data_IF_005804264309
#
_entry.id   IF_005804264309
#
_cell.length_a   1.000
_cell.length_b   1.000
_cell.length_c   1.000
_cell.angle_alpha   90.00
_cell.angle_beta   90.00
_cell.angle_gamma   90.00
#
_symmetry.space_group_name_H-M   'P 1'
#
loop_
_entity.id
_entity.type
_entity.pdbx_description
1 polymer ?
#
# COMPACT_ATOMS: atom_id res chain seq x y z
N UNK A 1 -21.12 -4.48 13.86
CA UNK A 1 -19.73 -4.94 12.76
C UNK A 1 -19.82 -3.59 12.60
N UNK A 2 -17.89 -3.13 12.61
CA UNK A 2 -17.37 -1.95 12.22
C UNK A 2 -17.29 -1.46 10.63
N UNK A 3 -18.26 -2.05 9.97
CA UNK A 3 -19.13 -1.47 8.40
C UNK A 3 -18.05 -2.34 7.55
N UNK A 4 -17.24 -3.73 7.96
CA UNK A 4 -16.88 -4.75 7.14
C UNK A 4 -17.54 -5.54 6.64
N UNK A 5 -18.25 -6.36 6.01
CA UNK A 5 -18.35 -7.65 5.47
C UNK A 5 -17.40 -8.78 5.32
N UNK A 6 -17.65 -9.92 6.44
CA UNK A 6 -16.80 -10.82 6.26
C UNK A 6 -17.60 -12.21 5.30
N UNK A 7 -16.76 -12.86 4.88
CA UNK A 7 -16.70 -13.65 3.45
C UNK A 7 -15.89 -14.64 3.55
N UNK A 8 -16.18 -15.94 3.10
CA UNK A 8 -15.31 -17.14 3.15
C UNK A 8 -14.44 -17.19 1.49
N UNK A 9 -15.65 -16.51 0.57
CA UNK A 9 -15.14 -15.93 -0.87
C UNK A 9 -13.55 -14.70 -0.79
N UNK A 10 -12.82 -14.85 -1.41
CA UNK A 10 -11.85 -13.75 -1.54
C UNK A 10 -12.14 -13.09 -2.18
N UNK A 11 -12.95 -13.18 -3.85
CA UNK A 11 -13.69 -12.18 -5.07
C UNK A 11 -14.90 -11.98 -4.60
N UNK A 12 -15.67 -12.35 -3.60
CA UNK A 12 -16.91 -11.33 -2.35
C UNK A 12 -16.10 -10.39 -1.44
N UNK A 13 -15.03 -10.99 -0.70
CA UNK A 13 -14.76 -9.54 0.18
C UNK A 13 -14.30 -7.82 -0.63
N UNK A 14 -13.70 -8.51 -2.02
CA UNK A 14 -13.51 -7.11 -2.61
C UNK A 14 -14.78 -6.61 -3.01
N UNK A 15 -15.87 -7.47 -3.56
CA UNK A 15 -17.36 -6.60 -3.66
C UNK A 15 -18.07 -6.14 -2.52
N UNK A 16 -18.23 -7.16 -1.82
CA UNK A 16 -18.85 -6.38 -0.86
C UNK A 16 -18.49 -4.91 0.03
N UNK A 17 -16.98 -4.98 0.41
CA UNK A 17 -16.03 -3.79 1.12
C UNK A 17 -15.71 -2.79 0.13
N UNK A 18 -14.74 -2.99 -1.04
CA UNK A 18 -14.22 -1.74 -1.48
C UNK A 18 -15.44 -1.44 -2.64
N UNK A 19 -16.28 -2.12 -3.40
CA UNK A 19 -16.93 -1.49 -4.38
C UNK A 19 -17.95 -0.64 -3.85
N UNK A 20 -18.83 -0.50 -2.63
CA UNK A 20 -19.37 0.50 -2.13
C UNK A 20 -19.02 1.48 -1.72
N UNK A 21 -17.47 1.74 -1.43
CA UNK A 21 -16.73 2.60 -0.98
C UNK A 21 -16.58 3.44 -2.26
N UNK A 22 -16.08 2.84 -2.94
CA UNK A 22 -15.84 3.22 -4.60
C UNK A 22 -16.70 4.46 -5.29
N UNK A 23 -18.00 3.74 -5.10
CA UNK A 23 -19.30 4.27 -5.37
C UNK A 23 -19.65 5.63 -4.66
N UNK A 24 -19.50 5.40 -3.34
CA UNK A 24 -19.62 6.49 -2.78
C UNK A 24 -18.31 7.61 -2.67
N UNK A 25 -17.13 7.35 -2.75
CA UNK A 25 -16.00 8.02 -3.51
C UNK A 25 -16.47 9.21 -4.99
N UNK A 26 -17.08 8.20 -5.51
CA UNK A 26 -17.40 8.61 -7.09
C UNK A 26 -18.51 9.94 -6.60
N UNK A 27 -19.37 9.12 -6.15
CA UNK A 27 -20.96 10.24 -5.77
C UNK A 27 -20.03 11.59 -4.88
N UNK A 28 -19.18 11.45 -4.18
CA UNK A 28 -18.82 12.45 -3.61
C UNK A 28 -18.03 13.48 -4.22
N UNK A 29 -17.25 12.83 -4.74
CA UNK A 29 -16.10 14.04 -6.30
C UNK A 29 -17.48 14.43 -7.01
N UNK A 30 -18.12 13.98 -7.48
CA UNK A 30 -19.16 14.20 -8.24
C UNK A 30 -20.36 15.58 -8.03
N UNK A 31 -20.51 15.52 -6.81
CA UNK A 31 -20.84 16.71 -5.44
C UNK A 31 -19.84 17.80 -5.84
N UNK A 32 -18.53 17.47 -5.32
CA UNK A 32 -17.72 18.41 -5.65
C UNK A 32 -17.40 19.15 -6.55
N UNK A 33 -17.71 18.20 -7.67
CA UNK A 33 -17.23 18.97 -8.85
C UNK A 33 -17.79 19.79 -9.83
N UNK A 34 -18.91 20.10 -9.27
CA UNK A 34 -19.61 21.43 -9.62
C UNK A 34 -19.72 23.06 -9.32
N UNK A 35 -18.52 22.23 -8.25
CA UNK A 35 -17.65 23.82 -7.56
C UNK A 35 -16.62 24.06 -8.46
N UNK A 36 -16.58 25.17 -8.83
CA UNK A 36 -15.34 26.03 -9.50
C UNK A 36 -14.01 25.72 -8.43
N UNK A 37 -13.55 25.02 -8.33
CA UNK A 37 -11.74 24.54 -7.87
C UNK A 37 -11.00 24.36 -8.16
N UNK A 38 -9.40 24.85 -7.89
CA UNK A 38 -8.63 24.61 -8.49
C UNK A 38 -7.87 23.15 -8.41
N UNK A 39 -6.78 22.84 -8.98
CA UNK A 39 -6.16 21.48 -9.04
C UNK A 39 -6.04 21.25 -7.87
N UNK A 40 -5.32 21.85 -7.53
CA UNK A 40 -4.97 22.28 -5.72
C UNK A 40 -5.96 21.52 -4.86
N UNK A 41 -7.00 22.93 -5.34
CA UNK A 41 -8.43 22.86 -3.99
C UNK A 41 -9.06 21.13 -4.14
N UNK A 42 -9.02 20.37 -5.81
CA UNK A 42 -9.69 19.55 -5.94
C UNK A 42 -8.89 17.94 -5.29
N UNK A 43 -7.42 18.49 -5.32
CA UNK A 43 -6.79 16.97 -4.94
C UNK A 43 -6.50 17.17 -3.07
N UNK A 44 -6.86 18.31 -2.68
CA UNK A 44 -7.16 18.35 -1.33
C UNK A 44 -8.85 17.67 -0.47
N UNK A 45 -10.23 17.87 -1.60
CA UNK A 45 -10.91 17.43 -1.68
C UNK A 45 -11.06 15.70 -1.56
N UNK A 46 -10.16 15.13 -3.08
CA UNK A 46 -9.85 13.50 -3.30
C UNK A 46 -9.06 13.15 -1.83
N UNK A 47 -8.25 14.09 -1.07
CA UNK A 47 -7.28 13.27 0.11
C UNK A 47 -8.35 13.23 1.53
N UNK A 48 -9.10 14.34 1.64
CA UNK A 48 -9.71 14.52 2.92
C UNK A 48 -11.28 13.95 2.55
N UNK A 49 -12.06 14.01 1.65
CA UNK A 49 -13.24 12.82 1.71
C UNK A 49 -12.75 11.71 0.83
N UNK A 50 -12.00 11.81 -0.27
CA UNK A 50 -12.11 10.95 -1.30
C UNK A 50 -11.50 9.34 -0.46
N UNK A 51 -10.15 9.48 -0.07
CA UNK A 51 -9.63 8.27 0.00
C UNK A 51 -9.66 8.07 1.32
N UNK A 52 -9.91 8.97 2.46
CA UNK A 52 -9.95 8.92 3.89
C UNK A 52 -11.26 7.89 4.05
N UNK A 53 -12.00 7.58 2.69
CA UNK A 53 -12.81 6.71 3.20
C UNK A 53 -12.85 5.39 3.03
N UNK A 54 -11.26 5.12 2.76
CA UNK A 54 -10.53 3.86 1.81
C UNK A 54 -9.91 3.26 2.63
N UNK A 55 -9.48 4.16 3.60
CA UNK A 55 -8.02 4.12 4.71
C UNK A 55 -8.09 2.40 5.37
N UNK A 56 -9.69 2.69 5.98
CA UNK A 56 -9.85 1.37 6.94
C UNK A 56 -9.55 0.39 6.26
N UNK A 57 -10.40 0.10 5.12
CA UNK A 57 -9.80 -1.05 4.55
C UNK A 57 -8.50 -1.16 3.74
N UNK A 58 -7.77 -0.59 3.06
CA UNK A 58 -6.54 -0.64 2.83
C UNK A 58 -5.23 -1.33 4.14
N UNK A 59 -5.60 -0.15 5.08
CA UNK A 59 -5.18 -1.16 6.29
C UNK A 59 -5.76 -2.30 7.06
N UNK A 60 -7.06 -3.16 6.78
CA UNK A 60 -6.88 -4.04 7.36
C UNK A 60 -7.60 -5.41 6.42
N UNK A 61 -8.17 -5.32 5.21
CA UNK A 61 -8.20 -5.94 4.15
C UNK A 61 -6.75 -6.12 3.75
N UNK A 62 -7.01 -7.05 2.49
CA UNK A 62 -5.69 -7.97 1.62
C UNK A 62 -6.13 -6.50 0.59
N UNK A 63 -5.10 -6.47 -0.11
CA UNK A 63 -4.99 -5.23 -1.42
C UNK A 63 -5.95 -5.46 -2.19
N UNK A 64 -6.60 -4.35 -2.71
CA UNK A 64 -7.38 -4.41 -3.94
C UNK A 64 -6.55 -4.82 -4.93
N UNK A 65 -7.33 -5.91 -5.73
CA UNK A 65 -7.34 -6.12 -7.36
C UNK A 65 -6.30 -4.69 -7.42
N UNK A 66 -5.55 -5.21 -9.21
CA UNK A 66 -4.68 -3.91 -9.93
C UNK A 66 -5.63 -2.95 -10.59
N UNK A 67 -7.01 -3.85 -11.00
CA UNK A 67 -8.08 -3.21 -11.65
C UNK A 67 -8.92 -1.78 -10.92
N UNK A 68 -8.86 -2.64 -9.79
CA UNK A 68 -9.13 -1.41 -8.72
C UNK A 68 -8.17 -0.23 -8.69
N UNK A 69 -7.47 -0.40 -8.29
CA UNK A 69 -6.24 0.84 -8.37
C UNK A 69 -5.99 1.59 -9.20
N UNK A 70 -6.21 1.01 -10.49
CA UNK A 70 -6.73 1.70 -11.63
C UNK A 70 -7.74 2.35 -11.61
N UNK A 71 -8.86 1.97 -11.76
CA UNK A 71 -9.85 2.63 -12.03
C UNK A 71 -10.17 3.72 -10.62
N UNK A 72 -9.61 3.47 -9.73
CA UNK A 72 -9.58 4.51 -8.28
C UNK A 72 -8.74 5.88 -8.98
N UNK A 73 -7.26 5.47 -9.25
CA UNK A 73 -6.40 6.34 -10.11
C UNK A 73 -7.40 7.01 -11.27
N UNK A 74 -7.77 6.51 -12.07
CA UNK A 74 -8.79 7.43 -13.45
C UNK A 74 -9.32 8.25 -12.80
N UNK A 75 -10.01 7.92 -11.60
CA UNK A 75 -11.75 8.27 -10.79
C UNK A 75 -10.49 9.70 -10.45
N UNK A 76 -9.69 9.55 -9.64
CA UNK A 76 -9.35 10.67 -9.48
C UNK A 76 -8.75 11.70 -10.11
N UNK A 77 -7.48 11.64 -11.53
CA UNK A 77 -7.30 12.05 -11.94
C UNK A 77 -8.13 12.44 -13.03
N UNK A 78 -9.51 12.18 -13.56
CA UNK A 78 -10.67 12.50 -14.10
C UNK A 78 -11.11 13.76 -13.25
N UNK A 79 -11.29 13.47 -12.02
CA UNK A 79 -12.10 14.90 -11.00
C UNK A 79 -10.56 16.17 -10.36
N UNK A 80 -9.67 15.43 -10.50
CA UNK A 80 -8.95 16.66 -10.38
C UNK A 80 -8.07 18.27 -12.00
N UNK A 81 -8.90 16.99 -12.98
CA UNK A 81 -8.44 17.55 -14.16
C UNK A 81 -10.12 18.51 -14.56
N UNK A 82 -11.59 18.07 -14.24
CA UNK A 82 -12.67 18.34 -14.25
C UNK A 82 -13.38 17.58 -15.73
N UNK A 83 -13.11 16.43 -15.55
CA UNK A 83 -12.99 15.89 -17.12
C UNK A 83 -11.89 16.14 -18.48
N UNK A 84 -11.16 16.85 -18.11
CA UNK A 84 -10.04 17.08 -19.61
C UNK A 84 -8.95 16.38 -19.25
N UNK A 85 -8.13 16.03 -20.32
CA UNK A 85 -7.19 15.32 -20.26
C UNK A 85 -6.24 15.35 -19.52
N UNK A 86 -5.34 14.88 -18.57
CA UNK A 86 -4.33 15.21 -18.28
C UNK A 86 -3.35 16.03 -18.49
N UNK A 87 -3.21 17.49 -18.12
CA UNK A 87 -1.94 18.24 -18.86
C UNK A 87 -0.70 18.12 -18.18
N UNK A 88 -0.56 17.40 -17.21
CA UNK A 88 0.97 16.84 -16.74
C UNK A 88 1.28 15.49 -16.57
N UNK A 89 2.00 14.88 -16.88
CA UNK A 89 2.49 13.32 -16.84
C UNK A 89 2.02 13.47 -15.31
N UNK A 90 1.25 12.52 -15.04
CA UNK A 90 1.31 11.42 -13.38
C UNK A 90 2.12 11.58 -12.77
N UNK A 91 3.37 10.98 -13.17
CA UNK A 91 4.52 10.68 -12.34
C UNK A 91 5.12 12.05 -12.08
N UNK A 92 4.43 13.06 -12.66
CA UNK A 92 5.34 14.60 -11.89
C UNK A 92 4.72 15.34 -11.14
N UNK A 93 3.10 14.92 -11.60
CA UNK A 93 2.59 15.59 -10.82
C UNK A 93 1.90 14.93 -8.66
N UNK A 94 2.36 13.80 -8.85
CA UNK A 94 2.52 13.40 -7.42
C UNK A 94 3.79 14.23 -6.71
N UNK A 95 4.71 14.65 -7.25
CA UNK A 95 5.86 15.08 -7.16
C UNK A 95 5.26 16.43 -5.50
N UNK A 96 6.02 16.74 -5.06
CA UNK A 96 6.39 17.79 -3.91
C UNK A 96 5.83 19.68 -4.98
N UNK A 97 5.25 20.28 -4.22
CA UNK A 97 4.38 22.01 -5.16
C UNK A 97 6.42 22.03 -5.09
N UNK A 98 7.26 21.84 -4.38
CA UNK A 98 8.61 22.84 -4.81
C UNK A 98 9.76 22.17 -5.92
N UNK A 99 8.95 20.46 -6.47
CA UNK A 99 9.62 20.00 -7.02
C UNK A 99 8.73 20.61 -8.57
N UNK A 100 7.75 21.02 -8.34
CA UNK A 100 6.92 21.61 -9.92
C UNK A 100 5.61 20.44 -9.28
N UNK A 101 5.27 19.64 -9.00
CA UNK A 101 4.40 18.90 -8.79
C UNK A 101 2.83 19.12 -8.00
N UNK A 102 2.05 18.69 -7.45
CA UNK A 102 0.79 19.27 -6.88
C UNK A 102 0.78 18.23 -5.55
N UNK A 103 1.99 17.59 -5.58
CA UNK A 103 1.72 16.14 -4.29
C UNK A 103 0.24 15.05 -4.23
N UNK A 104 0.20 14.88 -5.82
CA UNK A 104 -1.06 14.00 -5.83
C UNK A 104 -0.71 12.61 -4.93
N UNK A 105 -1.72 11.88 -4.46
CA UNK A 105 -1.82 10.55 -3.84
C UNK A 105 -1.48 9.80 -4.69
N UNK A 106 0.02 8.77 -4.63
CA UNK A 106 0.00 8.04 -5.58
C UNK A 106 -0.73 6.70 -4.99
N UNK A 107 -1.81 5.82 -5.26
CA UNK A 107 -2.45 5.01 -4.53
C UNK A 107 -1.43 3.61 -4.21
N UNK A 108 -0.71 3.21 -5.10
CA UNK A 108 0.22 2.34 -4.72
C UNK A 108 0.88 2.45 -3.66
N UNK A 109 1.45 3.54 -3.83
CA UNK A 109 2.68 3.78 -2.39
C UNK A 109 1.38 3.88 -1.31
N UNK A 110 0.33 4.65 -1.21
CA UNK A 110 -0.52 5.07 0.25
C UNK A 110 -0.86 3.77 0.81
N UNK A 111 -1.05 2.35 -0.11
CA UNK A 111 -1.73 1.12 0.44
C UNK A 111 -0.48 0.93 0.83
N UNK A 112 0.48 0.38 0.18
CA UNK A 112 2.11 0.00 0.95
C UNK A 112 2.30 0.97 2.10
N UNK A 113 2.34 1.58 2.39
CA UNK A 113 2.36 2.92 3.81
C UNK A 113 1.06 2.49 4.75
N UNK A 114 0.27 1.63 4.34
CA UNK A 114 -0.83 1.92 5.37
C UNK A 114 -0.77 0.53 6.09
N UNK A 115 0.16 -0.70 4.74
CA UNK A 115 0.16 -1.84 5.34
C UNK A 115 1.53 -1.84 6.03
N UNK A 116 2.62 -1.19 6.18
CA UNK A 116 3.46 -0.99 6.66
C UNK A 116 3.80 -0.84 8.59
N UNK A 117 2.30 -0.16 8.83
CA UNK A 117 2.14 0.30 9.78
C UNK A 117 1.92 -0.48 10.76
N UNK A 118 2.00 -1.85 10.36
CA UNK A 118 1.40 -3.10 11.15
C UNK A 118 2.70 -3.23 11.47
N UNK A 119 3.69 -3.06 10.90
CA UNK A 119 4.93 -3.43 10.84
C UNK A 119 5.34 -3.28 12.31
N UNK A 120 5.23 -1.76 12.51
CA UNK A 120 5.44 -0.78 13.40
C UNK A 120 4.90 -1.13 14.48
N UNK A 121 3.50 -1.53 14.80
CA UNK A 121 2.97 -2.26 15.65
C UNK A 121 3.31 -3.72 15.85
N UNK A 122 3.59 -4.59 15.09
CA UNK A 122 4.42 -6.07 15.54
C UNK A 122 5.83 -5.72 15.98
N UNK A 123 6.43 -4.81 15.95
CA UNK A 123 7.76 -4.98 16.70
C UNK A 123 7.82 -4.10 17.75
N UNK A 124 6.75 -3.71 18.46
CA UNK A 124 6.48 -3.01 19.50
C UNK A 124 6.61 -4.27 21.07
N UNK A 125 6.96 -3.87 21.97
CA UNK A 125 7.27 -4.72 23.09
C UNK A 125 5.75 -5.39 23.54
N UNK A 126 4.92 -4.35 23.09
CA UNK A 126 3.30 -5.16 23.41
C UNK A 126 2.79 -6.25 22.79
N UNK A 127 2.48 -7.47 24.10
CA UNK A 127 2.37 -8.56 23.43
C UNK A 127 1.07 -9.06 23.47
N UNK A 128 0.17 -8.94 22.21
CA UNK A 128 -1.13 -9.20 21.72
C UNK A 128 -0.87 -10.59 20.99
N UNK A 129 -2.12 -11.53 21.27
CA UNK A 129 -2.77 -12.16 20.65
C UNK A 129 -2.18 -12.57 19.38
N UNK A 130 -2.95 -11.63 18.82
CA UNK A 130 -2.89 -11.22 17.08
C UNK A 130 -1.47 -11.65 16.58
N UNK A 131 -0.25 -11.30 17.28
CA UNK A 131 0.77 -11.23 17.03
C UNK A 131 1.64 -12.73 16.70
N UNK A 132 0.50 -13.69 17.28
CA UNK A 132 1.23 -15.14 17.28
C UNK A 132 0.64 -15.39 15.73
N UNK A 133 -0.02 -14.73 15.15
CA UNK A 133 -0.21 -15.13 13.32
C UNK A 133 1.05 -14.70 13.01
N UNK A 134 1.82 -13.46 13.00
CA UNK A 134 3.05 -13.17 12.43
C UNK A 134 3.76 -13.84 13.10
N UNK A 135 4.09 -14.61 14.36
CA UNK A 135 5.05 -15.19 13.95
C UNK A 135 5.18 -16.44 13.44
N UNK A 136 4.03 -17.49 13.46
CA UNK A 136 3.51 -18.14 12.77
C UNK A 136 4.25 -18.15 11.48
N UNK A 137 3.52 -17.35 10.84
CA UNK A 137 3.39 -16.67 9.52
C UNK A 137 5.29 -16.60 9.25
N UNK A 138 5.81 -15.44 9.39
CA UNK A 138 7.57 -14.90 10.06
C UNK A 138 8.26 -16.12 10.60
N UNK A 139 7.76 -17.20 11.11
CA UNK A 139 8.87 -18.11 11.77
C UNK A 139 10.20 -18.00 11.13
N UNK A 140 9.72 -18.90 9.83
CA UNK A 140 10.96 -19.05 8.61
C UNK A 140 12.01 -17.97 8.49
N UNK A 141 11.68 -16.31 8.38
CA UNK A 141 12.33 -15.11 8.51
C UNK A 141 12.93 -14.84 9.79
N UNK A 142 13.35 -15.49 10.49
CA UNK A 142 13.48 -14.97 11.97
C UNK A 142 12.41 -13.69 12.30
N UNK A 143 10.97 -14.00 12.57
CA UNK A 143 9.87 -13.21 12.98
C UNK A 143 10.25 -11.52 12.37
N UNK A 144 10.40 -10.55 13.51
CA UNK A 144 10.82 -9.32 13.62
C UNK A 144 11.85 -8.89 12.42
N UNK A 145 12.98 -9.56 12.96
CA UNK A 145 14.32 -9.32 12.06
C UNK A 145 14.47 -9.20 10.47
N UNK A 146 13.65 -9.75 9.93
CA UNK A 146 12.94 -9.79 8.67
C UNK A 146 13.03 -8.29 8.15
N UNK A 147 12.28 -7.95 8.76
CA UNK A 147 12.09 -6.14 8.72
C UNK A 147 13.38 -5.65 8.71
N UNK A 148 14.92 -5.68 9.25
CA UNK A 148 15.85 -5.36 9.51
C UNK A 148 16.58 -5.68 8.08
N UNK A 149 16.41 -6.76 7.41
CA UNK A 149 16.97 -6.98 6.11
C UNK A 149 16.76 -6.32 4.70
N UNK A 150 17.69 -6.42 3.89
CA UNK A 150 17.47 -6.32 2.46
C UNK A 150 17.11 -7.28 1.78
N UNK A 151 15.47 -7.18 1.60
CA UNK A 151 14.62 -8.10 0.82
C UNK A 151 14.07 -7.27 0.45
N UNK A 152 13.88 -7.96 -1.39
CA UNK A 152 13.16 -7.19 -2.49
C UNK A 152 11.78 -8.64 -2.23
N UNK A 153 10.46 -7.91 -2.33
CA UNK A 153 8.83 -8.86 -2.36
C UNK A 153 8.78 -10.32 -3.28
N UNK A 154 9.64 -10.66 -3.83
CA UNK A 154 9.46 -11.83 -4.35
C UNK A 154 10.39 -13.09 -3.84
N UNK A 155 10.94 -12.61 -2.74
CA UNK A 155 11.55 -13.77 -1.84
C UNK A 155 10.82 -13.99 -0.58
N UNK A 156 9.70 -12.86 -0.05
CA UNK A 156 8.62 -13.11 0.85
C UNK A 156 7.59 -13.58 0.30
N UNK A 157 7.29 -13.89 -1.15
CA UNK A 157 5.80 -14.69 -1.58
C UNK A 157 5.84 -15.56 -1.30
N UNK A 158 6.31 -16.69 -0.38
CA UNK A 158 5.94 -18.07 0.05
C UNK A 158 5.13 -18.40 1.24
N UNK A 159 5.18 -16.79 2.09
CA UNK A 159 4.36 -16.36 3.01
C UNK A 159 2.71 -17.18 3.12
N UNK A 160 2.75 -18.11 3.66
CA UNK A 160 1.11 -18.68 3.58
C UNK A 160 -0.06 -17.64 3.78
N UNK A 161 -0.28 -16.69 4.43
CA UNK A 161 -0.92 -15.47 5.18
C UNK A 161 -1.06 -14.55 4.43
N UNK A 162 -2.10 -14.54 3.46
CA UNK A 162 -2.21 -13.26 2.10
C UNK A 162 -1.82 -11.91 3.10
N UNK A 163 -2.13 -11.71 3.86
CA UNK A 163 -2.51 -10.76 4.87
C UNK A 163 -0.66 -10.26 4.99
N UNK A 164 -0.21 -11.05 5.69
CA UNK A 164 1.45 -10.92 6.38
C UNK A 164 2.10 -11.00 5.02
N UNK A 165 1.71 -11.78 3.98
CA UNK A 165 2.84 -11.87 2.95
C UNK A 165 2.64 -10.29 2.47
N UNK A 166 1.21 -9.47 1.87
CA UNK A 166 1.36 -8.52 1.70
C UNK A 166 2.02 -7.12 2.40
N UNK A 167 1.99 -7.13 3.73
CA UNK A 167 2.83 -6.42 4.62
C UNK A 167 4.53 -6.62 4.82
N UNK A 168 4.94 -7.59 4.40
CA UNK A 168 6.11 -8.09 4.36
C UNK A 168 6.31 -7.52 2.61
N UNK A 169 5.66 -8.06 1.81
CA UNK A 169 6.43 -7.27 0.82
C UNK A 169 6.39 -5.39 0.44
N UNK A 170 5.08 -5.07 1.17
CA UNK A 170 4.87 -4.09 0.95
C UNK A 170 6.27 -3.48 1.82
N UNK A 171 6.93 -3.97 2.80
CA UNK A 171 7.98 -3.41 3.85
C UNK A 171 9.45 -3.40 2.65
N UNK A 172 9.30 -4.85 2.17
CA UNK A 172 10.74 -5.18 1.45
C UNK A 172 10.69 -3.89 -0.22
N UNK A 173 9.19 -3.71 -0.51
CA UNK A 173 8.93 -2.47 -1.66
C UNK A 173 9.89 -1.43 -1.32
N UNK A 174 10.24 -1.16 -0.19
CA UNK A 174 10.09 0.48 0.42
C UNK A 174 11.52 0.35 1.14
N UNK A 175 12.05 -0.75 1.79
CA UNK A 175 13.10 -0.67 2.63
C UNK A 175 14.48 -1.25 1.73
N UNK A 176 14.15 -1.84 0.44
CA UNK A 176 15.24 -2.91 -0.49
C UNK A 176 16.13 -1.32 -0.97
N UNK A 177 17.20 -1.44 -0.82
CA UNK A 177 18.23 -0.75 -1.07
C UNK A 177 19.07 -1.82 -2.10
N UNK A 178 19.44 -1.20 -3.37
CA UNK A 178 20.82 -1.55 -4.13
C UNK A 178 21.77 -1.35 -3.53
N UNK A 179 22.68 -2.61 -3.52
CA UNK A 179 24.23 -2.21 -2.91
C UNK A 179 24.63 -1.10 -3.61
N UNK A 180 25.12 -0.03 -3.45
CA UNK A 180 26.68 1.08 -4.07
C UNK A 180 27.55 0.45 -3.55
N UNK A 181 28.72 0.03 -3.94
CA UNK A 181 29.83 -0.66 -3.20
C UNK A 181 30.13 -1.21 -2.09
N UNK A 182 29.42 -1.27 -0.97
CA UNK A 182 29.68 -1.74 0.23
C UNK A 182 28.25 -2.32 0.93
N UNK A 183 29.64 -3.72 0.27
CA UNK A 183 29.07 -5.69 0.60
C UNK A 183 29.83 -5.76 2.06
N UNK A 184 30.37 -4.75 2.70
CA UNK A 184 30.79 -5.58 4.21
C UNK A 184 30.47 -5.70 4.84
N UNK A 185 28.90 -4.06 5.05
CA UNK A 185 28.00 -3.97 6.33
C UNK A 185 26.97 -4.48 6.25
N UNK A 186 26.83 -5.28 5.33
CA UNK A 186 25.52 -6.11 4.88
C UNK A 186 24.63 -7.07 5.55
N UNK A 187 23.55 -7.15 6.15
CA UNK A 187 22.94 -8.31 6.66
C UNK A 187 23.27 -9.48 5.42
N UNK A 188 23.85 -10.40 6.00
CA UNK A 188 23.65 -11.54 5.61
C UNK A 188 22.03 -12.76 5.11
N UNK A 189 21.77 -12.90 6.61
CA UNK A 189 20.50 -13.01 6.30
C UNK A 189 19.39 -12.42 5.63
N UNK A 190 18.37 -12.86 5.20
CA UNK A 190 17.46 -12.42 4.30
C UNK A 190 17.80 -11.33 3.45
N UNK A 191 19.06 -11.24 3.08
CA UNK A 191 19.41 -10.45 1.44
C UNK A 191 19.19 -11.03 0.30
N UNK A 192 18.49 -10.38 -0.69
CA UNK A 192 18.04 -10.86 -1.90
C UNK A 192 19.65 -10.35 -3.14
N UNK A 193 20.04 -10.02 -2.74
CA UNK A 193 21.76 -10.12 -3.29
C UNK A 193 22.29 -10.73 -2.70
N UNK A 194 22.77 -11.51 -1.24
CA UNK A 194 23.88 -12.45 -1.31
C UNK A 194 23.05 -13.81 -1.26
N UNK A 195 23.04 -14.68 -2.41
CA UNK A 195 22.20 -16.36 -2.35
C UNK A 195 23.07 -17.16 -1.91
N UNK A 196 22.78 -18.09 -2.03
CA UNK A 196 23.70 -19.68 -1.80
C UNK A 196 22.68 -20.19 -2.35
N UNK A 197 23.21 -20.70 -3.62
CA UNK A 197 22.34 -22.07 -4.76
C UNK A 197 21.52 -21.61 -4.98
N UNK A 198 21.08 -19.71 -5.79
CA UNK A 198 19.87 -19.17 -6.05
C UNK A 198 19.07 -19.04 -5.32
N UNK A 199 18.99 -19.44 -3.53
CA UNK A 199 18.00 -18.87 -2.73
C UNK A 199 18.65 -18.35 -1.88
N UNK A 200 18.15 -17.14 -0.93
CA UNK A 200 17.83 -16.42 -0.05
C UNK A 200 18.49 -17.18 1.40
N UNK A 201 19.25 -16.98 1.84
CA UNK A 201 19.57 -17.69 3.39
C UNK A 201 18.29 -17.27 4.57
N UNK A 202 17.80 -18.10 5.29
CA UNK A 202 16.76 -17.66 6.05
C UNK A 202 17.16 -17.56 7.52
#
# INVERSE_FOLDING_TARGET
>A
MLGIAFTHNGDDLFRLNYQPKLSRLKNTLRVWASRDLTPIGRNIIVKTFGLSQLVYLFLVLPKPPKTFIKELDCTIFDFIWGGNPDKVKRSAIINPVSSGGLKVTHISSFINSLKCTWIQRYCTDLNGPWKTFFHISLKKYGYDFLFKCNCKPNDVKNIRNTFVREIAQSWCNISYVSPKDNYGSQILWNNSDIRMNGEVIF
#
